data_IF_709603302358
#
_entry.id   IF_709603302358
#
_cell.length_a   1.000
_cell.length_b   1.000
_cell.length_c   1.000
_cell.angle_alpha   90.00
_cell.angle_beta   90.00
_cell.angle_gamma   90.00
#
_symmetry.space_group_name_H-M   'P 1'
#
loop_
_entity.id
_entity.type
_entity.pdbx_description
1 polymer ?
#
# COMPACT_ATOMS: atom_id res chain seq x y z
N UNK A 1 5.57 -4.88 26.47
CA UNK A 1 6.11 -4.82 27.35
C UNK A 1 5.93 -3.47 28.78
N UNK A 2 6.20 -3.54 29.82
CA UNK A 2 5.90 -2.80 31.02
C UNK A 2 6.48 -1.61 31.38
N UNK A 3 6.15 -1.08 29.90
CA UNK A 3 7.02 0.62 30.05
C UNK A 3 6.57 1.40 31.09
N UNK A 4 6.73 2.44 31.46
CA UNK A 4 6.32 3.54 31.83
C UNK A 4 5.41 4.56 30.39
N UNK A 5 4.18 5.62 30.22
CA UNK A 5 3.93 5.76 29.07
C UNK A 5 4.89 6.50 27.86
N UNK A 6 6.06 7.15 28.73
CA UNK A 6 7.14 7.35 27.78
C UNK A 6 7.64 6.10 27.09
N UNK A 7 7.80 5.53 27.56
CA UNK A 7 8.83 4.28 27.16
C UNK A 7 7.59 3.34 26.11
N UNK A 8 6.79 3.29 26.39
CA UNK A 8 5.51 2.56 25.63
C UNK A 8 5.45 3.36 23.78
N UNK A 9 5.44 4.73 24.13
CA UNK A 9 5.50 5.92 22.97
C UNK A 9 6.95 5.46 22.21
N UNK A 10 7.70 5.67 22.85
CA UNK A 10 9.31 5.75 22.27
C UNK A 10 9.39 4.29 21.80
N UNK A 11 9.13 2.84 22.19
CA UNK A 11 8.69 1.34 21.63
C UNK A 11 8.24 1.56 20.84
N UNK A 12 6.58 2.28 20.36
CA UNK A 12 6.15 2.30 19.73
C UNK A 12 6.09 3.40 17.95
N UNK A 13 7.03 4.21 18.38
CA UNK A 13 7.80 5.09 17.37
C UNK A 13 8.82 4.50 16.90
N UNK A 14 9.67 3.49 17.30
CA UNK A 14 10.83 2.77 16.97
C UNK A 14 10.36 1.50 15.88
N UNK A 15 9.67 0.74 16.31
CA UNK A 15 8.76 -0.41 15.83
C UNK A 15 8.14 -0.01 14.30
N UNK A 16 7.60 1.43 14.47
CA UNK A 16 7.00 2.26 13.26
C UNK A 16 7.79 2.57 12.01
N UNK A 17 9.10 2.58 12.63
CA UNK A 17 10.11 3.60 11.53
C UNK A 17 10.50 2.03 10.89
N UNK A 18 10.72 1.32 11.90
CA UNK A 18 11.66 0.21 11.56
C UNK A 18 10.52 -0.68 10.58
N UNK A 19 9.14 -1.05 10.28
CA UNK A 19 8.40 -1.19 9.51
C UNK A 19 8.56 -0.44 8.09
N UNK A 20 8.31 0.70 8.60
CA UNK A 20 8.64 1.52 7.34
C UNK A 20 9.62 1.89 6.17
N UNK A 21 11.18 1.56 7.09
CA UNK A 21 12.37 1.03 6.61
C UNK A 21 12.18 -0.46 6.25
N UNK A 22 11.84 -1.42 7.04
CA UNK A 22 11.14 -2.72 5.82
C UNK A 22 10.62 -2.54 4.51
N UNK A 23 9.70 -1.94 4.84
CA UNK A 23 8.16 -1.99 3.88
C UNK A 23 9.23 -1.31 2.69
N UNK A 24 9.50 -0.17 2.67
CA UNK A 24 10.78 0.38 1.67
C UNK A 24 11.65 -0.27 0.75
N UNK A 25 12.39 -0.67 2.02
CA UNK A 25 13.32 -2.13 1.26
C UNK A 25 12.58 -3.05 0.36
N UNK A 26 11.64 -3.45 0.97
CA UNK A 26 10.64 -3.98 -0.14
C UNK A 26 9.84 -3.24 -1.80
N UNK A 27 9.83 -2.33 -1.30
CA UNK A 27 8.83 -1.40 -2.18
C UNK A 27 9.47 -1.07 -3.38
N UNK A 28 11.24 -0.64 -3.15
CA UNK A 28 11.77 -0.32 -4.12
C UNK A 28 12.04 -0.98 -4.90
N UNK A 29 12.93 -2.24 -5.08
CA UNK A 29 13.21 -3.25 -5.59
C UNK A 29 12.27 -3.61 -6.34
N UNK A 30 11.07 -3.65 -5.74
CA UNK A 30 9.33 -4.22 -6.82
C UNK A 30 9.17 -3.13 -7.48
N UNK A 31 9.50 -2.05 -7.00
CA UNK A 31 8.58 -0.90 -8.23
C UNK A 31 9.52 -0.78 -9.62
N UNK A 32 11.10 -1.10 -9.31
CA UNK A 32 12.02 -0.90 -10.26
C UNK A 32 12.15 -1.86 -10.89
N UNK A 33 11.36 -3.12 -10.83
CA UNK A 33 11.02 -4.38 -11.36
C UNK A 33 10.76 -4.19 -12.67
N UNK A 34 9.64 -3.19 -12.26
CA UNK A 34 8.65 -2.91 -13.82
C UNK A 34 9.46 -2.63 -15.49
N UNK A 35 10.23 -1.68 -14.82
CA UNK A 35 11.47 -1.03 -15.99
C UNK A 35 12.02 -2.33 -16.38
N UNK A 36 12.59 -3.06 -15.89
CA UNK A 36 13.26 -4.35 -16.33
C UNK A 36 12.39 -5.38 -16.77
N UNK A 37 11.39 -5.14 -16.73
CA UNK A 37 10.57 -6.47 -17.43
C UNK A 37 9.77 -5.95 -19.14
N UNK A 38 9.94 -5.19 -19.23
CA UNK A 38 9.41 -4.71 -20.74
C UNK A 38 9.89 -3.45 -21.23
N UNK A 39 10.02 -3.07 -22.37
CA UNK A 39 10.26 -1.83 -23.21
C UNK A 39 9.15 -1.16 -23.61
N UNK A 40 8.12 -2.10 -23.70
CA UNK A 40 6.82 -1.76 -24.14
C UNK A 40 5.85 -0.77 -23.51
N UNK A 41 5.57 0.36 -23.91
CA UNK A 41 4.85 1.67 -22.47
C UNK A 41 3.08 1.15 -22.02
N UNK A 42 3.01 0.25 -23.35
CA UNK A 42 1.24 -0.40 -23.33
C UNK A 42 1.42 -1.78 -22.30
N UNK A 43 2.14 -2.46 -22.65
CA UNK A 43 2.88 -3.33 -21.41
C UNK A 43 3.22 -3.34 -20.01
N UNK A 44 4.11 -1.85 -19.79
CA UNK A 44 4.54 -0.96 -18.75
C UNK A 44 2.94 -0.58 -18.13
N UNK A 45 1.82 -0.06 -18.20
CA UNK A 45 0.86 0.30 -18.49
C UNK A 45 0.12 -1.15 -17.47
N UNK A 46 -0.08 -1.68 -18.46
CA UNK A 46 -1.17 -3.13 -18.06
C UNK A 46 -0.38 -3.70 -16.59
N UNK A 47 1.00 -3.94 -16.59
CA UNK A 47 1.37 -4.43 -15.83
C UNK A 47 1.05 -3.17 -14.35
N UNK A 48 1.40 -2.26 -14.21
CA UNK A 48 1.08 -1.07 -13.57
C UNK A 48 -0.45 -1.14 -13.04
N UNK A 49 -1.49 -1.27 -13.63
CA UNK A 49 -2.91 -1.36 -13.48
C UNK A 49 -3.17 -2.62 -12.77
N UNK A 50 -2.13 -4.06 -13.25
CA UNK A 50 -2.41 -5.11 -12.59
C UNK A 50 -2.47 -4.83 -10.77
N UNK A 51 -0.85 -3.96 -10.97
CA UNK A 51 -0.49 -3.93 -9.63
C UNK A 51 -1.17 -3.56 -8.74
N UNK A 52 -2.32 -2.36 -9.43
CA UNK A 52 -2.84 -1.45 -8.41
C UNK A 52 -4.36 -2.18 -8.24
N UNK A 53 -4.81 -2.81 -9.19
CA UNK A 53 -5.82 -3.64 -8.98
C UNK A 53 -5.65 -4.98 -7.80
N UNK A 54 -4.30 -5.67 -8.06
CA UNK A 54 -3.96 -6.48 -6.93
C UNK A 54 -4.23 -5.82 -5.44
N UNK A 55 -3.04 -4.65 -5.51
CA UNK A 55 -3.15 -4.00 -4.02
C UNK A 55 -4.51 -3.74 -3.86
N UNK A 56 -5.82 -2.69 -4.28
CA UNK A 56 -7.07 -2.90 -3.76
C UNK A 56 -7.38 -3.77 -3.29
N UNK A 57 -7.30 -4.89 -4.39
CA UNK A 57 -8.22 -6.51 -3.86
C UNK A 57 -7.93 -7.11 -1.96
N UNK A 58 -6.50 -7.27 -2.24
CA UNK A 58 -5.85 -7.16 -1.05
C UNK A 58 -6.54 -6.54 -0.17
N UNK A 59 -6.48 -5.35 -0.57
CA UNK A 59 -7.52 -4.36 0.89
C UNK A 59 -8.72 -4.78 1.34
N UNK A 60 -9.41 -4.52 0.05
CA UNK A 60 -10.53 -5.55 -0.02
C UNK A 60 -11.19 -6.72 1.05
N UNK A 61 -10.28 -7.58 0.80
CA UNK A 61 -10.10 -8.73 1.47
C UNK A 61 -9.91 -8.96 2.43
N UNK A 62 -8.72 -8.30 2.74
CA UNK A 62 -8.21 -7.72 4.53
C UNK A 62 -9.21 -7.30 5.16
N UNK A 63 -9.72 -6.05 4.52
CA UNK A 63 -10.75 -5.50 5.25
C UNK A 63 -12.27 -5.91 5.88
N UNK A 64 -12.73 -6.79 4.80
CA UNK A 64 -13.69 -7.93 5.05
C UNK A 64 -13.51 -9.16 5.85
N UNK A 65 -12.01 -9.74 5.78
CA UNK A 65 -11.83 -11.27 6.41
C UNK A 65 -11.76 -10.32 8.37
N UNK A 66 -11.06 -9.49 7.98
CA UNK A 66 -9.89 -8.89 9.52
C UNK A 66 -11.34 -9.29 11.01
N UNK A 67 -12.55 -8.68 10.94
CA UNK A 67 -13.47 -9.07 12.12
C UNK A 67 -14.03 -10.40 12.16
N UNK A 68 -13.66 -11.19 11.18
CA UNK A 68 -14.14 -12.52 11.23
C UNK A 68 -12.90 -13.29 11.60
N UNK A 69 -12.09 -13.26 11.63
CA UNK A 69 -10.45 -13.73 11.93
C UNK A 69 -10.43 -13.20 12.89
N UNK A 70 -10.87 -11.95 13.83
CA UNK A 70 -10.93 -11.47 15.04
C UNK A 70 -11.83 -12.60 16.13
N UNK A 71 -13.26 -12.48 15.57
CA UNK A 71 -13.44 -13.59 16.53
C UNK A 71 -13.07 -15.32 16.39
N UNK A 72 -12.65 -15.41 15.48
CA UNK A 72 -11.96 -17.18 15.54
C UNK A 72 -10.89 -16.95 16.44
N UNK A 73 -10.14 -15.68 16.37
CA UNK A 73 -8.79 -16.50 17.02
C UNK A 73 -9.28 -16.09 18.48
N UNK A 74 -10.23 -15.39 19.01
CA UNK A 74 -10.75 -15.08 20.53
C UNK A 74 -9.57 -15.02 21.06
N UNK A 75 -9.89 -14.38 22.52
CA UNK A 75 -9.02 -14.55 23.95
C UNK A 75 -8.98 -12.72 23.68
N UNK A 76 -7.79 -12.29 24.31
CA UNK A 76 -7.63 -10.33 24.48
C UNK A 76 -7.81 -9.95 23.38
N UNK A 77 -7.81 -8.67 22.82
CA UNK A 77 -7.17 -7.96 21.46
C UNK A 77 -5.96 -7.90 21.27
N UNK A 78 -5.24 -7.89 22.36
CA UNK A 78 -3.36 -7.76 22.08
C UNK A 78 -2.98 -9.63 21.55
N UNK A 79 -4.26 -10.47 21.88
CA UNK A 79 -3.45 -11.67 21.37
C UNK A 79 -3.99 -11.76 19.60
N UNK A 80 -5.44 -11.54 19.47
CA UNK A 80 -6.26 -11.51 17.94
C UNK A 80 -5.01 -11.00 17.14
N UNK A 81 -4.58 -9.29 17.72
CA UNK A 81 -3.65 -8.45 16.85
C UNK A 81 -1.98 -9.30 16.49
N UNK A 82 -1.80 -9.89 17.92
CA UNK A 82 -0.42 -10.30 17.46
C UNK A 82 -0.37 -11.87 16.70
N UNK A 83 -1.56 -12.42 16.59
CA UNK A 83 -1.98 -13.64 15.96
C UNK A 83 -2.34 -13.48 14.25
N UNK A 84 -3.20 -12.14 13.82
CA UNK A 84 -3.14 -12.04 12.52
C UNK A 84 -2.34 -11.18 11.96
N UNK A 85 -1.39 -10.39 12.78
CA UNK A 85 -0.37 -9.47 12.01
C UNK A 85 0.69 -10.94 12.02
N UNK A 86 0.85 -12.06 12.42
CA UNK A 86 2.05 -13.24 12.42
C UNK A 86 1.36 -13.66 11.04
N UNK A 87 0.17 -14.24 10.91
CA UNK A 87 -0.31 -14.99 9.50
C UNK A 87 -0.46 -13.43 8.82
N UNK A 88 -0.70 -12.52 8.51
CA UNK A 88 -0.68 -11.82 7.47
C UNK A 88 0.94 -11.29 7.12
N UNK A 89 1.70 -11.49 7.79
CA UNK A 89 2.73 -11.46 7.84
C UNK A 89 3.42 -11.99 7.38
N UNK A 90 3.79 -13.64 7.59
CA UNK A 90 3.71 -14.84 6.85
C UNK A 90 3.68 -14.83 5.51
N UNK A 91 2.18 -14.41 5.21
CA UNK A 91 1.49 -14.49 3.79
C UNK A 91 2.04 -13.51 2.89
N UNK A 92 2.42 -12.78 3.49
CA UNK A 92 3.36 -11.25 2.69
C UNK A 92 4.61 -11.60 2.14
N UNK A 93 5.23 -12.17 3.26
CA UNK A 93 6.37 -12.63 3.27
C UNK A 93 6.64 -13.80 2.15
N UNK A 94 5.86 -14.83 2.16
CA UNK A 94 6.00 -15.93 1.23
C UNK A 94 5.31 -15.10 -0.50
N UNK A 95 4.69 -14.17 -0.38
CA UNK A 95 4.43 -13.40 -1.44
C UNK A 95 5.42 -12.90 -2.44
N UNK A 96 6.17 -12.12 -1.62
CA UNK A 96 7.21 -11.41 -1.37
C UNK A 96 8.57 -12.60 -2.27
N UNK A 97 8.44 -13.71 -1.37
CA UNK A 97 9.74 -14.44 -1.99
C UNK A 97 9.05 -15.13 -3.14
N UNK A 98 7.89 -15.31 -3.50
CA UNK A 98 7.23 -16.02 -4.68
C UNK A 98 7.52 -15.30 -5.96
N UNK A 99 7.33 -13.69 -5.73
CA UNK A 99 7.13 -12.95 -6.88
C UNK A 99 8.60 -12.73 -6.66
N UNK A 100 9.51 -12.43 -6.05
CA UNK A 100 11.25 -12.81 -6.35
C UNK A 100 12.21 -13.60 -7.37
N UNK A 101 11.33 -14.90 -6.76
CA UNK A 101 11.70 -16.12 -7.40
C UNK A 101 11.33 -16.75 -8.66
N UNK A 102 9.81 -15.90 -9.01
CA UNK A 102 9.53 -16.43 -10.25
C UNK A 102 9.74 -15.48 -11.44
N UNK A 103 9.53 -14.03 -10.82
CA UNK A 103 9.94 -12.92 -11.71
C UNK A 103 10.72 -13.22 -12.57
N UNK A 104 11.19 -13.16 -13.93
CA UNK A 104 12.50 -12.89 -14.78
C UNK A 104 12.60 -11.75 -14.87
N UNK A 105 13.96 -11.47 -14.87
CA UNK A 105 14.44 -10.04 -15.98
C UNK A 105 14.06 -10.49 -17.29
N UNK A 106 13.72 -9.65 -18.27
CA UNK A 106 13.79 -10.08 -19.57
C UNK A 106 14.76 -9.13 -20.00
N UNK A 107 14.99 -7.24 -19.90
CA UNK A 107 16.25 -6.46 -19.97
C UNK A 107 17.28 -6.84 -19.10
N UNK A 108 18.40 -7.51 -20.02
CA UNK A 108 19.54 -6.72 -19.52
C UNK A 108 19.96 -5.56 -18.17
N UNK A 109 19.92 -5.52 -17.46
CA UNK A 109 20.45 -3.94 -16.44
C UNK A 109 21.15 -3.37 -17.37
N UNK A 110 21.08 -2.01 -17.81
CA UNK A 110 22.36 -1.13 -18.33
C UNK A 110 23.47 -1.27 -17.12
N UNK A 111 24.51 -1.51 -17.61
CA UNK A 111 25.83 -1.86 -16.65
C UNK A 111 25.66 -0.57 -15.77
N UNK A 112 25.30 -0.85 -14.35
CA UNK A 112 25.33 0.31 -13.54
C UNK A 112 26.88 0.83 -13.10
N UNK A 113 26.54 1.78 -13.77
CA UNK A 113 27.91 3.33 -13.00
C UNK A 113 28.17 3.17 -11.71
N UNK A 114 29.18 3.26 -11.87
CA UNK A 114 29.46 3.21 -9.86
C UNK A 114 29.01 4.34 -9.59
N UNK A 115 27.58 3.90 -8.61
CA UNK A 115 26.96 4.93 -7.80
C UNK A 115 27.88 6.53 -6.97
N UNK A 116 27.30 7.43 -7.51
CA UNK A 116 27.76 8.58 -7.70
C UNK A 116 27.04 9.45 -6.74
N UNK A 117 27.19 10.12 -5.46
CA UNK A 117 26.55 11.35 -4.89
C UNK A 117 26.33 12.08 -5.92
N UNK A 118 27.01 13.04 -6.80
CA UNK A 118 27.01 13.81 -8.33
C UNK A 118 25.70 13.53 -8.71
N UNK A 119 25.28 11.76 -9.30
CA UNK A 119 24.09 11.82 -9.85
C UNK A 119 22.74 12.05 -8.83
N UNK A 120 22.99 12.21 -7.56
CA UNK A 120 21.56 12.30 -6.60
C UNK A 120 21.47 13.89 -6.72
N UNK A 121 22.53 14.85 -7.16
CA UNK A 121 22.42 16.12 -7.75
C UNK A 121 21.55 16.65 -9.09
N UNK A 122 22.13 15.79 -9.56
CA UNK A 122 21.39 15.76 -10.96
C UNK A 122 19.94 15.53 -11.38
N UNK A 123 19.63 14.88 -10.45
CA UNK A 123 18.18 14.80 -10.43
C UNK A 123 17.43 15.56 -9.96
N UNK A 124 17.83 16.34 -9.02
CA UNK A 124 17.04 17.79 -8.33
C UNK A 124 17.17 19.02 -9.66
N UNK A 125 17.82 18.94 -10.27
CA UNK A 125 18.15 19.78 -11.78
C UNK A 125 17.20 19.63 -12.73
N UNK A 126 16.66 17.97 -12.30
CA UNK A 126 15.43 17.50 -13.81
C UNK A 126 13.85 17.62 -13.84
N UNK A 127 13.56 18.90 -14.18
CA UNK A 127 12.28 19.43 -13.82
C UNK A 127 11.18 18.51 -13.90
N UNK A 128 10.60 17.54 -14.95
CA UNK A 128 10.14 16.37 -14.69
C UNK A 128 10.55 15.70 -13.90
N UNK A 129 10.96 15.06 -13.38
CA UNK A 129 11.52 14.27 -12.00
C UNK A 129 11.04 15.14 -11.14
N UNK A 130 11.38 16.66 -10.36
CA UNK A 130 10.64 16.98 -9.41
C UNK A 130 9.18 17.58 -9.39
N UNK A 131 8.64 17.65 -10.59
CA UNK A 131 7.35 17.74 -10.83
C UNK A 131 6.41 16.24 -10.12
N UNK A 132 6.77 15.26 -11.22
CA UNK A 132 6.56 13.74 -10.56
C UNK A 132 6.42 13.35 -9.13
N UNK A 133 7.88 13.91 -8.22
CA UNK A 133 7.97 13.58 -6.96
C UNK A 133 7.25 14.78 -6.36
N UNK A 134 7.02 15.70 -6.44
CA UNK A 134 6.05 16.36 -5.75
C UNK A 134 4.43 16.46 -6.24
N UNK A 135 4.20 15.89 -7.30
CA UNK A 135 2.45 15.15 -7.39
C UNK A 135 2.47 13.94 -6.21
N UNK A 136 3.77 13.04 -6.42
CA UNK A 136 3.94 11.95 -5.29
C UNK A 136 3.29 11.65 -3.97
N UNK A 137 4.46 13.16 -3.67
CA UNK A 137 4.05 13.64 -2.00
C UNK A 137 2.79 14.78 -1.79
N UNK A 138 1.60 15.50 -2.70
CA UNK A 138 0.77 15.49 -2.64
C UNK A 138 -0.05 14.37 -2.24
N UNK A 139 0.19 13.68 -3.19
CA UNK A 139 -1.51 12.07 -3.37
C UNK A 139 -0.97 11.36 -2.71
N UNK A 140 0.45 11.09 -1.64
CA UNK A 140 0.61 10.50 -0.29
C UNK A 140 -0.09 10.97 0.94
N UNK A 141 -0.02 12.44 0.66
CA UNK A 141 -0.59 13.12 2.11
C UNK A 141 -2.07 13.69 1.89
N UNK A 142 -2.42 13.62 0.55
CA UNK A 142 -3.81 13.36 0.81
C UNK A 142 -4.54 12.46 0.73
N UNK A 143 -3.87 10.87 0.46
CA UNK A 143 -4.30 9.76 1.16
C UNK A 143 -4.31 9.67 2.13
N UNK A 144 -3.19 10.12 3.04
CA UNK A 144 -3.32 9.62 4.79
C UNK A 144 -3.98 10.28 5.36
N UNK A 145 -4.34 12.25 4.87
CA UNK A 145 -5.42 12.46 5.61
C UNK A 145 -6.74 12.34 5.54
N UNK A 146 -6.87 11.57 4.26
CA UNK A 146 -8.55 11.26 3.81
C UNK A 146 -8.82 9.91 4.92
N UNK A 147 -7.66 9.03 4.71
CA UNK A 147 -8.18 7.60 5.95
C UNK A 147 -8.27 8.26 7.15
N UNK A 148 -7.16 9.44 7.95
CA UNK A 148 -7.33 9.43 9.29
C UNK A 148 -8.49 10.74 9.25
N UNK A 149 -9.25 11.43 8.50
CA UNK A 149 -10.07 12.35 8.79
C UNK A 149 -11.59 11.10 8.39
N UNK A 150 -11.51 10.28 7.48
CA UNK A 150 -12.42 9.29 7.44
C UNK A 150 -13.06 8.49 8.87
N UNK A 151 -11.94 8.47 9.57
CA UNK A 151 -11.96 7.33 10.85
C UNK A 151 -12.51 8.60 11.63
N UNK A 152 -12.14 9.56 12.05
CA UNK A 152 -12.11 10.62 12.91
C UNK A 152 -13.69 11.22 12.36
N UNK A 153 -14.40 11.49 11.37
CA UNK A 153 -15.67 11.23 10.72
C UNK A 153 -16.90 10.22 11.21
N UNK A 154 -16.81 9.36 11.16
CA UNK A 154 -17.66 8.05 11.65
C UNK A 154 -17.15 8.26 13.18
N UNK A 155 -16.26 7.83 13.66
CA UNK A 155 -16.25 7.82 14.94
C UNK A 155 -17.09 9.11 16.04
N UNK A 156 -16.48 10.39 15.72
CA UNK A 156 -17.17 11.39 16.32
C UNK A 156 -18.31 12.33 16.09
N UNK A 157 -18.77 12.39 14.55
CA UNK A 157 -19.89 12.97 13.75
C UNK A 157 -20.65 12.22 13.27
N UNK A 158 -20.23 11.41 13.19
CA UNK A 158 -21.58 10.06 12.61
C UNK A 158 -21.82 9.10 13.56
N UNK A 159 -20.99 9.23 14.97
CA UNK A 159 -21.85 8.47 16.11
C UNK A 159 -21.67 6.44 15.89
N UNK A 160 -20.35 6.37 14.42
CA UNK A 160 -20.11 5.26 14.42
C UNK A 160 -20.95 4.47 13.48
N UNK A 161 -22.38 4.90 13.65
CA UNK A 161 -23.13 4.24 11.87
C UNK A 161 -23.70 5.13 11.66
N UNK A 162 -24.48 5.19 10.15
CA UNK A 162 -25.34 6.38 9.14
C UNK A 162 -26.09 5.51 8.43
N UNK A 163 -27.37 5.71 8.86
CA UNK A 163 -28.09 4.63 8.06
C UNK A 163 -28.91 5.53 6.66
N UNK A 164 -28.80 5.13 5.98
CA UNK A 164 -28.75 5.87 4.69
C UNK A 164 -30.20 5.08 3.53
N UNK A 165 -31.01 5.19 3.72
CA UNK A 165 -32.22 4.42 2.96
C UNK A 165 -32.23 3.01 3.66
N UNK A 166 -32.19 2.70 5.12
CA UNK A 166 -32.27 1.50 5.43
C UNK A 166 -31.09 0.82 5.22
N UNK A 167 -30.12 0.98 4.68
CA UNK A 167 -28.65 0.78 4.36
C UNK A 167 -27.84 0.76 5.65
N UNK A 168 -27.27 0.02 6.26
CA UNK A 168 -26.23 0.56 7.66
C UNK A 168 -24.92 0.75 6.86
N UNK A 169 -24.25 1.87 6.93
CA UNK A 169 -22.81 2.24 6.67
C UNK A 169 -21.98 2.82 8.02
N UNK A 170 -21.39 1.90 8.15
CA UNK A 170 -20.02 1.97 9.14
C UNK A 170 -18.80 2.21 8.55
N UNK A 171 -17.80 2.63 9.16
CA UNK A 171 -16.48 3.07 8.50
C UNK A 171 -15.80 2.03 7.68
N UNK A 172 -16.73 0.60 8.21
CA UNK A 172 -15.82 -0.52 7.08
C UNK A 172 -16.55 -0.77 6.05
N UNK A 173 -17.46 -0.33 5.92
CA UNK A 173 -18.89 -0.26 4.85
C UNK A 173 -18.06 0.60 3.48
N UNK A 174 -18.12 1.93 4.12
CA UNK A 174 -17.57 3.03 3.81
C UNK A 174 -15.92 2.83 2.64
N UNK A 175 -15.31 2.30 3.88
CA UNK A 175 -13.90 2.00 2.92
C UNK A 175 -13.67 0.72 1.95
N UNK A 176 -14.67 0.14 2.01
CA UNK A 176 -15.10 -1.26 1.20
C UNK A 176 -15.64 -1.09 0.32
N UNK A 177 -16.64 -0.04 -0.09
CA UNK A 177 -16.84 0.43 -1.15
C UNK A 177 -15.58 1.48 -2.51
N UNK A 178 -15.01 2.12 -1.45
CA UNK A 178 -13.89 2.77 -1.54
C UNK A 178 -13.24 2.05 -2.70
N UNK A 179 -12.28 0.98 -2.38
CA UNK A 179 -11.58 0.31 -2.67
C UNK A 179 -11.91 -0.55 -3.73
N UNK A 180 -13.47 -1.34 -3.72
CA UNK A 180 -13.85 -1.87 -4.86
C UNK A 180 -13.99 -0.81 -6.45
N UNK A 181 -14.62 0.61 -5.65
CA UNK A 181 -14.63 1.25 -6.76
C UNK A 181 -13.17 1.58 -7.44
N UNK A 182 -12.10 1.55 -6.79
CA UNK A 182 -10.68 2.06 -7.14
C UNK A 182 -9.71 0.69 -7.75
N UNK A 183 -11.17 -0.47 -7.36
CA UNK A 183 -10.37 -1.58 -7.81
C UNK A 183 -10.79 -2.05 -9.36
N UNK A 184 -11.97 -1.74 -9.70
CA UNK A 184 -12.58 -1.23 -10.99
C UNK A 184 -11.96 0.04 -12.01
N UNK A 185 -11.97 1.09 -11.48
CA UNK A 185 -11.53 2.10 -12.24
C UNK A 185 -9.90 1.84 -12.74
N UNK A 186 -9.06 1.29 -11.94
CA UNK A 186 -7.83 0.33 -11.98
C UNK A 186 -7.74 -0.43 -12.44
N UNK A 187 -8.49 -1.27 -13.08
CA UNK A 187 -8.59 -2.60 -13.80
C UNK A 187 -8.93 -2.34 -15.46
N UNK A 188 -10.09 -0.73 -15.68
CA UNK A 188 -10.18 -0.22 -16.44
C UNK A 188 -9.72 1.00 -17.24
N UNK A 189 -8.33 1.10 -16.53
CA UNK A 189 -7.70 2.30 -16.61
C UNK A 189 -6.83 2.35 -17.81
N UNK A 190 -6.00 0.88 -18.20
CA UNK A 190 -5.38 0.18 -19.54
C UNK A 190 -5.80 0.95 -21.09
N UNK A 191 -7.80 0.77 -20.74
CA UNK A 191 -8.62 0.42 -21.85
C UNK A 191 -8.38 1.83 -22.12
N UNK A 192 -8.69 3.04 -20.99
CA UNK A 192 -8.64 4.10 -21.73
C UNK A 192 -6.93 4.92 -22.07
N UNK A 193 -6.34 3.69 -21.79
CA UNK A 193 -4.84 4.33 -22.15
C UNK A 193 -4.29 3.74 -24.25
N UNK A 194 -5.05 2.54 -24.59
CA UNK A 194 -4.81 2.21 -25.61
C UNK A 194 -4.69 3.37 -26.51
N UNK A 195 -3.71 4.17 -26.79
CA UNK A 195 -3.52 4.70 -28.60
C UNK A 195 -3.46 3.58 -29.61
N UNK A 196 -4.66 3.94 -30.73
CA UNK A 196 -4.54 3.23 -32.39
C UNK A 196 -3.27 3.58 -32.49
#
# INVERSE_FOLDING_TARGET
PDFGPVGKRVWAYSLYLLMMAMYTAVNVPYGSLLGVMTDDDNEKNQFSSSRMVGAYAMGFITLLSFPYLQKLVGGTEQHQYAVLGAVFGLIAAIGTLACGLLTKERLKPVRAEKFSFKQFGDLFRNRPWIYLTLIGICTNFFNGFRYAVAGYMFEYCLHGNVTVSGLIINYTVFMTFGELTCMVFGGVSPWFTKKD
#
